data_IF_668481612307
#
_entry.id   IF_668481612307
#
_cell.length_a   1.000
_cell.length_b   1.000
_cell.length_c   1.000
_cell.angle_alpha   90.00
_cell.angle_beta   90.00
_cell.angle_gamma   90.00
#
_symmetry.space_group_name_H-M   'P 1'
#
loop_
_entity.id
_entity.type
_entity.pdbx_description
1 polymer ?
#
# COMPACT_ATOMS: atom_id res chain seq x y z
N UNK A 1 1.17 30.37 14.85
CA UNK A 1 0.03 29.25 14.14
C UNK A 1 -0.40 29.71 13.39
N UNK A 2 -0.88 30.89 13.09
CA UNK A 2 -1.88 31.48 11.49
C UNK A 2 -0.91 31.40 10.05
N UNK A 3 0.28 32.34 10.42
CA UNK A 3 1.90 32.16 9.64
C UNK A 3 1.83 30.62 9.27
N UNK A 4 1.81 30.04 9.92
CA UNK A 4 2.72 28.35 9.56
C UNK A 4 1.73 27.86 8.76
N UNK A 5 0.26 28.05 9.82
CA UNK A 5 -0.99 27.50 8.73
C UNK A 5 -1.24 27.70 7.16
N UNK A 6 -0.93 29.14 7.15
CA UNK A 6 -0.90 29.88 5.60
C UNK A 6 0.35 29.29 4.94
N UNK A 7 1.43 29.21 5.46
CA UNK A 7 2.70 28.62 4.68
C UNK A 7 2.17 26.93 4.46
N UNK A 8 1.83 26.42 4.73
CA UNK A 8 1.39 24.80 4.62
C UNK A 8 0.24 24.91 4.03
N UNK A 9 -0.37 25.29 3.80
CA UNK A 9 -1.55 25.35 2.97
C UNK A 9 -0.94 25.96 1.57
N UNK A 10 -0.50 27.03 1.80
CA UNK A 10 0.21 27.78 0.29
C UNK A 10 1.14 26.40 -0.44
N UNK A 11 1.83 25.70 0.63
CA UNK A 11 2.95 24.52 0.19
C UNK A 11 2.14 23.58 -0.43
N UNK A 12 1.27 23.17 0.17
CA UNK A 12 -0.14 21.98 -0.01
C UNK A 12 -0.70 22.43 -1.42
N UNK A 13 -1.06 22.93 -1.84
CA UNK A 13 -1.95 23.33 -2.08
C UNK A 13 -1.21 24.54 -3.82
N UNK A 14 -0.67 23.73 -4.75
CA UNK A 14 0.02 24.43 -5.76
C UNK A 14 -0.82 25.71 -7.20
N UNK A 15 -1.57 26.66 -6.28
CA UNK A 15 -1.93 27.77 -6.40
C UNK A 15 -1.23 28.69 -6.84
N UNK A 16 0.05 28.69 -5.73
CA UNK A 16 1.61 28.83 -6.56
C UNK A 16 2.19 28.54 -7.43
N UNK A 17 3.18 28.84 -8.10
CA UNK A 17 3.94 28.51 -9.45
C UNK A 17 5.42 27.77 -8.30
N UNK A 18 5.14 27.85 -7.29
CA UNK A 18 6.57 27.42 -6.25
C UNK A 18 7.04 26.07 -6.33
N UNK A 19 7.82 26.17 -7.41
CA UNK A 19 8.74 24.47 -7.61
C UNK A 19 9.72 24.06 -7.35
N UNK A 20 9.13 23.86 -5.89
CA UNK A 20 11.30 23.34 -5.03
C UNK A 20 11.46 22.15 -5.22
N UNK A 21 12.57 21.68 -5.65
CA UNK A 21 13.10 20.53 -6.00
C UNK A 21 13.06 20.03 -4.55
N UNK A 22 12.75 18.56 -4.60
CA UNK A 22 12.67 17.75 -3.20
C UNK A 22 11.64 18.36 -2.78
N UNK A 23 10.20 18.73 -3.05
CA UNK A 23 9.61 19.12 -1.69
C UNK A 23 9.24 18.29 -0.94
N UNK A 24 9.13 18.16 0.45
CA UNK A 24 8.87 17.10 1.13
C UNK A 24 7.53 17.17 1.35
N UNK A 25 6.90 18.03 0.62
CA UNK A 25 5.09 17.95 0.55
C UNK A 25 4.46 17.68 -0.28
N UNK A 26 5.21 17.14 -1.00
CA UNK A 26 5.18 16.04 -2.49
C UNK A 26 4.62 14.69 -1.71
N UNK A 27 5.53 14.50 -1.05
CA UNK A 27 4.77 13.11 -0.03
C UNK A 27 3.16 12.58 0.46
N UNK A 28 2.93 14.10 0.40
CA UNK A 28 1.07 14.48 0.61
C UNK A 28 0.08 14.53 -0.43
N UNK A 29 0.42 14.58 -1.87
CA UNK A 29 0.09 14.69 -2.79
C UNK A 29 -0.02 13.61 -3.72
N UNK A 30 -1.17 13.70 -4.60
CA UNK A 30 -1.37 12.83 -5.84
C UNK A 30 -1.70 11.70 -5.13
N UNK A 31 -2.46 11.04 -4.02
CA UNK A 31 -3.12 9.75 -3.31
C UNK A 31 -4.59 9.76 -4.03
N UNK A 32 -5.37 10.68 -4.26
CA UNK A 32 -6.57 10.50 -4.58
C UNK A 32 -6.78 9.41 -6.32
N UNK A 33 -5.47 10.60 -7.15
CA UNK A 33 -5.21 9.75 -8.28
C UNK A 33 -4.54 8.27 -8.31
N UNK A 34 -3.70 7.95 -7.29
CA UNK A 34 -3.54 6.49 -7.30
C UNK A 34 -4.52 5.67 -6.82
N UNK A 35 -5.39 6.19 -6.50
CA UNK A 35 -6.38 5.56 -5.45
C UNK A 35 -7.55 5.37 -6.92
N UNK A 36 -7.85 6.07 -7.41
CA UNK A 36 -8.47 5.88 -8.61
C UNK A 36 -8.20 4.93 -9.56
N UNK A 37 -6.83 4.95 -10.16
CA UNK A 37 -6.10 4.11 -10.68
C UNK A 37 -6.16 2.51 -10.29
N UNK A 38 -5.47 2.63 -9.16
CA UNK A 38 -5.89 1.71 -8.25
C UNK A 38 -7.34 0.56 -8.11
N UNK A 39 -8.39 1.25 -8.07
CA UNK A 39 -9.56 0.87 -8.47
C UNK A 39 -9.73 0.52 -9.79
N UNK A 40 -9.09 1.36 -10.74
CA UNK A 40 -9.76 0.69 -12.35
C UNK A 40 -8.55 -0.38 -12.35
N UNK A 41 -7.32 -0.56 -11.94
CA UNK A 41 -6.86 -2.18 -11.59
C UNK A 41 -7.57 -3.62 -11.29
N UNK A 42 -7.97 -3.46 -9.84
CA UNK A 42 -8.95 -4.02 -9.33
C UNK A 42 -10.11 -4.39 -9.92
N UNK A 43 -10.81 -3.66 -10.31
CA UNK A 43 -11.81 -4.19 -11.31
C UNK A 43 -11.07 -5.00 -12.63
N UNK A 44 -10.37 -4.31 -12.79
CA UNK A 44 -10.38 -5.32 -14.38
C UNK A 44 -9.46 -6.63 -14.20
N UNK A 45 -8.88 -6.72 -13.42
CA UNK A 45 -8.17 -8.16 -12.72
C UNK A 45 -9.10 -9.00 -11.65
N UNK A 46 -10.36 -8.22 -11.43
CA UNK A 46 -11.39 -8.63 -10.52
C UNK A 46 -10.58 -9.64 -9.48
N UNK A 47 -9.89 -8.30 -8.29
CA UNK A 47 -9.16 -8.52 -7.18
C UNK A 47 -10.25 -8.39 -6.24
N UNK A 48 -10.36 -8.98 -5.20
CA UNK A 48 -11.14 -9.41 -3.69
C UNK A 48 -10.51 -8.17 -3.22
N UNK A 49 -9.32 -7.75 -2.77
CA UNK A 49 -8.44 -6.65 -1.96
C UNK A 49 -7.48 -6.19 -2.05
N UNK A 50 -7.06 -5.09 -1.87
CA UNK A 50 -5.78 -4.64 -1.67
C UNK A 50 -4.60 -4.40 -0.98
N UNK A 51 -3.50 -5.00 -1.31
CA UNK A 51 -2.11 -4.81 0.13
C UNK A 51 -1.26 -3.81 -0.90
N UNK A 52 -0.69 -3.14 0.45
CA UNK A 52 -0.07 -2.30 -0.62
C UNK A 52 1.62 -2.62 0.35
N UNK A 53 2.71 -2.79 0.09
CA UNK A 53 3.80 -2.90 0.43
C UNK A 53 4.51 -1.59 1.86
N UNK A 54 4.12 -0.38 1.83
CA UNK A 54 4.12 0.45 2.78
C UNK A 54 2.52 0.69 3.71
N UNK A 55 2.78 0.81 4.88
CA UNK A 55 1.99 1.63 5.98
C UNK A 55 1.29 2.58 5.28
N UNK A 56 2.42 3.54 4.94
CA UNK A 56 1.39 4.67 4.15
C UNK A 56 0.46 4.71 3.42
N UNK A 57 1.34 4.03 2.17
CA UNK A 57 0.17 3.81 0.77
C UNK A 57 -1.08 2.72 1.31
N UNK A 58 -0.76 1.71 2.19
CA UNK A 58 -2.33 1.13 1.93
C UNK A 58 -3.08 2.06 3.22
N UNK A 59 -2.73 2.92 3.94
CA UNK A 59 -3.75 4.06 5.17
C UNK A 59 -4.45 4.95 3.90
N UNK A 60 -3.31 5.24 3.02
CA UNK A 60 -4.22 6.20 2.28
C UNK A 60 -4.98 5.71 0.64
N UNK A 61 -4.52 4.46 0.49
CA UNK A 61 -5.56 3.41 -0.37
C UNK A 61 -6.60 3.55 0.15
N UNK A 62 -6.89 2.94 1.64
CA UNK A 62 -8.23 3.08 2.77
C UNK A 62 -8.99 3.90 2.41
N UNK A 63 -8.33 5.20 2.37
CA UNK A 63 -8.89 6.43 3.03
C UNK A 63 -9.56 7.04 1.20
N UNK A 64 -8.66 6.72 -0.23
CA UNK A 64 -9.61 7.25 -0.64
C UNK A 64 -9.99 6.27 -1.81
N UNK A 65 -10.16 5.10 -1.91
CA UNK A 65 -10.77 4.40 -2.28
C UNK A 65 -12.38 4.15 -2.38
N UNK A 66 -12.99 3.98 -3.32
CA UNK A 66 -14.37 3.89 -3.62
C UNK A 66 -14.52 3.23 -2.49
N UNK A 67 -16.08 3.61 -1.55
CA UNK A 67 -16.32 2.55 -0.56
C UNK A 67 -15.48 2.49 0.63
N UNK A 68 -14.68 2.74 0.75
CA UNK A 68 -13.17 2.83 2.06
C UNK A 68 -13.20 1.78 2.62
N UNK A 69 -12.59 0.59 1.66
CA UNK A 69 -12.64 -0.72 1.71
C UNK A 69 -11.29 -0.43 2.85
N UNK A 70 -10.68 -1.29 3.76
CA UNK A 70 -9.24 -1.79 4.50
C UNK A 70 -8.26 -2.03 3.08
N UNK A 71 -7.27 -1.62 2.64
CA UNK A 71 -6.27 -2.00 1.81
C UNK A 71 -5.56 -2.42 3.22
N UNK A 72 -4.27 -3.85 2.91
CA UNK A 72 -3.67 -4.34 3.96
C UNK A 72 -2.00 -4.56 3.64
N UNK A 73 -1.77 -4.32 4.35
CA UNK A 73 -0.09 -4.82 4.54
C UNK A 73 0.08 -6.04 4.29
N UNK A 74 1.43 -6.48 3.76
CA UNK A 74 2.17 -7.83 3.57
C UNK A 74 2.27 -8.14 5.13
N UNK A 75 2.24 -9.29 5.40
CA UNK A 75 2.43 -10.23 6.35
C UNK A 75 4.05 -10.37 6.84
N UNK A 76 4.60 -8.86 7.14
CA UNK A 76 6.20 -9.09 6.82
C UNK A 76 6.24 -9.29 8.83
N UNK A 77 7.49 -9.38 9.13
CA UNK A 77 8.03 -8.82 10.53
C UNK A 77 8.97 -7.70 10.47
N UNK A 78 7.14 -6.52 10.75
CA UNK A 78 7.57 -4.92 10.48
C UNK A 78 7.63 -4.60 12.14
N UNK A 79 7.77 -3.47 12.56
CA UNK A 79 8.11 -3.12 13.92
C UNK A 79 6.39 -2.90 13.82
N UNK A 80 5.85 -3.66 14.84
CA UNK A 80 4.52 -3.57 15.18
C UNK A 80 3.99 -2.26 15.12
N UNK A 81 3.06 -2.06 13.77
CA UNK A 81 2.43 -0.69 13.62
C UNK A 81 0.73 -0.90 14.09
N UNK A 82 0.08 0.34 14.18
CA UNK A 82 -1.43 -0.37 14.05
C UNK A 82 -1.38 -1.06 13.34
N UNK A 83 -1.59 -1.15 12.22
CA UNK A 83 -2.38 -2.59 11.47
C UNK A 83 -1.96 -3.52 11.70
N UNK A 84 -0.88 -4.34 12.65
CA UNK A 84 -0.92 -5.24 12.88
C UNK A 84 -1.84 -5.42 13.99
N UNK A 85 -2.26 -5.18 14.69
CA UNK A 85 -3.57 -4.88 15.35
C UNK A 85 -5.06 -5.89 15.04
N UNK A 86 -5.24 -5.27 13.97
CA UNK A 86 -5.71 -6.47 12.86
C UNK A 86 -6.23 -7.64 12.31
N UNK A 87 -6.78 -8.24 12.03
CA UNK A 87 -6.63 -9.10 11.17
C UNK A 87 -6.03 -9.27 9.46
N UNK A 88 -5.51 -10.08 9.27
CA UNK A 88 -4.38 -9.42 7.88
C UNK A 88 -5.39 -10.22 6.74
N UNK A 89 -4.67 -10.10 5.86
CA UNK A 89 -5.14 -10.36 4.36
C UNK A 89 -5.80 -11.96 4.21
N UNK A 90 -4.69 -12.37 5.31
CA UNK A 90 -5.11 -14.01 4.95
C UNK A 90 -5.81 -14.74 5.97
N UNK A 91 -5.80 -13.63 6.96
CA UNK A 91 -7.25 -14.01 7.66
C UNK A 91 -9.00 -13.59 7.37
N UNK A 92 -8.69 -12.29 6.79
CA UNK A 92 -10.04 -11.75 6.22
C UNK A 92 -10.67 -12.46 5.30
N UNK A 93 -9.98 -13.49 3.94
CA UNK A 93 -10.08 -13.48 2.91
C UNK A 93 -9.80 -15.44 2.95
N UNK A 94 -10.97 -15.94 2.02
CA UNK A 94 -10.62 -17.21 1.95
C UNK A 94 -9.25 -17.85 0.49
N UNK A 95 -9.42 -18.97 0.89
CA UNK A 95 -8.09 -19.35 -0.15
C UNK A 95 -8.93 -19.08 -1.46
N UNK A 96 -7.64 -19.18 -2.27
CA UNK A 96 -7.84 -19.16 -3.87
C UNK A 96 -8.12 -17.39 -3.56
N UNK A 97 -8.47 -16.33 -3.26
CA UNK A 97 -9.01 -15.28 -3.31
C UNK A 97 -7.19 -14.16 -4.02
N UNK A 98 -7.48 -13.49 -4.76
CA UNK A 98 -7.21 -12.19 -5.67
C UNK A 98 -6.93 -11.10 -5.02
N UNK A 99 -5.50 -10.52 -4.63
CA UNK A 99 -5.32 -9.36 -4.54
C UNK A 99 -4.79 -8.36 -5.09
N UNK A 100 -4.83 -7.63 -5.41
CA UNK A 100 -4.30 -6.60 -5.54
C UNK A 100 -3.08 -5.78 -4.93
N UNK A 101 -1.91 -6.53 -5.58
CA UNK A 101 -0.63 -5.21 -4.70
C UNK A 101 -0.08 -4.25 -5.25
N UNK A 102 0.00 -3.29 -4.28
CA UNK A 102 0.49 -1.96 -5.05
C UNK A 102 1.75 -1.33 -4.23
N UNK A 103 2.94 -1.62 -4.81
CA UNK A 103 4.49 -1.69 -4.06
C UNK A 103 5.02 -0.03 -5.20
N UNK A 104 5.82 0.75 -4.44
CA UNK A 104 6.70 1.56 -4.92
C UNK A 104 8.38 0.72 -5.19
N UNK A 105 8.38 -0.48 -4.97
CA UNK A 105 9.37 -1.26 -5.85
C UNK A 105 9.15 -2.01 -6.55
N UNK A 106 9.45 -2.39 -7.76
CA UNK A 106 9.91 -3.00 -8.45
C UNK A 106 9.81 -4.70 -8.16
N UNK A 107 10.01 -4.97 -7.34
CA UNK A 107 10.01 -6.54 -7.22
C UNK A 107 9.00 -6.65 -5.80
N UNK A 108 8.41 -7.48 -5.93
CA UNK A 108 7.06 -7.90 -5.04
C UNK A 108 8.26 -8.25 -3.53
N UNK A 109 7.20 -7.85 -2.11
CA UNK A 109 8.12 -8.25 -0.95
C UNK A 109 7.92 -10.19 -1.13
N UNK A 110 9.04 -10.74 -0.61
CA UNK A 110 8.79 -11.93 -0.55
C UNK A 110 7.62 -12.87 0.72
N UNK A 111 7.09 -12.12 1.22
CA UNK A 111 5.65 -12.76 2.06
C UNK A 111 4.66 -12.46 0.63
N UNK A 112 4.56 -11.63 0.02
CA UNK A 112 3.96 -11.71 -1.31
C UNK A 112 3.64 -12.81 -1.83
N UNK A 113 5.45 -12.77 -2.89
CA UNK A 113 6.07 -14.19 -3.23
C UNK A 113 5.54 -15.51 -2.89
N UNK A 114 5.09 -15.25 -1.08
CA UNK A 114 5.13 -16.92 -0.73
C UNK A 114 3.44 -17.12 -0.73
N UNK A 115 2.49 -15.80 -0.56
CA UNK A 115 1.38 -16.08 -0.01
C UNK A 115 0.28 -16.47 -1.19
N UNK A 116 0.81 -16.11 -2.47
CA UNK A 116 -0.13 -16.47 -3.39
C UNK A 116 0.85 -17.11 -4.53
N UNK A 117 -0.20 -17.94 -4.89
CA UNK A 117 0.57 -19.29 -6.20
C UNK A 117 1.04 -17.85 -7.34
N UNK A 118 0.45 -17.46 -7.81
CA UNK A 118 1.14 -16.71 -8.69
C UNK A 118 0.90 -14.68 -9.05
N UNK A 119 2.16 -14.33 -9.47
CA UNK A 119 2.40 -12.76 -8.66
C UNK A 119 2.63 -11.99 -10.17
N UNK A 120 2.07 -11.42 -10.44
CA UNK A 120 2.74 -10.74 -12.18
C UNK A 120 2.45 -9.33 -11.88
N UNK A 121 3.07 -8.80 -12.41
CA UNK A 121 2.85 -7.25 -12.88
C UNK A 121 1.90 -6.82 -13.41
N UNK A 122 1.02 -5.94 -13.63
CA UNK A 122 -0.48 -5.70 -14.23
C UNK A 122 -0.25 -4.61 -15.14
N UNK A 123 0.56 -3.56 -14.05
CA UNK A 123 0.37 -2.09 -14.66
C UNK A 123 1.80 -1.22 -13.74
N UNK A 124 1.87 0.00 -14.31
CA UNK A 124 2.41 0.52 -13.45
C UNK A 124 2.03 2.39 -13.13
N UNK A 125 1.75 2.68 -12.34
CA UNK A 125 1.43 4.12 -12.08
C UNK A 125 1.88 4.84 -11.52
N UNK A 126 2.19 6.44 -12.12
CA UNK A 126 2.73 7.73 -11.13
C UNK A 126 1.98 8.07 -10.70
N UNK A 127 1.97 8.62 -9.68
CA UNK A 127 1.00 9.68 -9.30
C UNK A 127 1.11 11.04 -9.71
N UNK A 128 -0.18 11.72 -9.90
CA UNK A 128 -0.20 13.11 -10.57
C UNK A 128 -0.85 13.95 -9.31
N UNK A 129 -0.39 15.37 -9.11
CA UNK A 129 -0.91 16.50 -9.16
C UNK A 129 -1.28 17.74 -9.79
N UNK A 130 -2.61 17.49 -10.53
CA UNK A 130 -2.55 19.08 -10.95
C UNK A 130 -2.15 18.59 -12.61
N UNK A 131 -2.37 17.24 -13.07
CA UNK A 131 -1.72 16.70 -14.32
C UNK A 131 0.18 16.58 -14.38
N UNK A 132 0.65 16.81 -13.61
CA UNK A 132 2.27 16.67 -13.18
C UNK A 132 2.93 15.47 -12.79
N UNK A 133 3.64 14.52 -12.99
CA UNK A 133 3.85 13.20 -12.73
C UNK A 133 4.91 13.63 -11.32
N UNK A 134 4.28 12.77 -10.04
CA UNK A 134 5.22 13.27 -8.93
C UNK A 134 5.34 12.22 -7.97
N UNK A 135 6.38 11.91 -7.19
CA UNK A 135 6.73 10.72 -6.50
C UNK A 135 7.45 9.73 -7.58
N UNK A 136 7.42 8.21 -6.50
CA UNK A 136 7.46 7.38 -6.78
C UNK A 136 7.10 6.67 -8.19
N UNK A 137 7.10 5.95 -8.57
CA UNK A 137 6.34 4.82 -9.61
C UNK A 137 5.57 3.73 -8.95
N UNK A 138 5.06 3.58 -8.47
CA UNK A 138 4.00 2.72 -8.16
C UNK A 138 3.84 1.13 -9.51
N UNK A 139 3.82 0.00 -8.28
CA UNK A 139 4.12 -1.43 -9.67
C UNK A 139 2.58 -1.89 -8.88
N UNK A 140 1.78 -1.97 -10.23
CA UNK A 140 0.71 -3.03 -9.89
C UNK A 140 0.79 -4.15 -10.51
N UNK A 141 0.73 -4.82 -9.18
CA UNK A 141 0.38 -7.00 -9.21
C UNK A 141 -0.60 -7.26 -9.02
N UNK A 142 -0.90 -8.36 -10.14
CA UNK A 142 -2.42 -8.98 -9.60
C UNK A 142 -1.50 -10.36 -8.67
N UNK A 143 -1.78 -10.57 -7.63
CA UNK A 143 -1.82 -11.76 -6.94
C UNK A 143 -2.90 -13.15 -6.71
N UNK A 144 -2.56 -13.82 -7.64
CA UNK A 144 -3.79 -14.92 -7.36
C UNK A 144 -3.39 -16.11 -5.93
N UNK A 145 -4.78 -17.05 -6.15
CA UNK A 145 -4.64 -17.85 -5.85
C UNK A 145 -3.98 -17.57 -4.47
N UNK A 146 -4.69 -17.00 -3.80
CA UNK A 146 -4.24 -17.06 -2.09
C UNK A 146 -3.90 -18.25 -1.14
N UNK A 147 -2.80 -18.65 -0.68
CA UNK A 147 -2.57 -19.77 -0.14
C UNK A 147 -2.69 -19.46 1.42
N UNK A 148 -4.05 -20.03 1.90
CA UNK A 148 -4.25 -20.33 3.48
C UNK A 148 -3.47 -21.22 3.74
N UNK A 149 -2.54 -20.26 5.05
CA UNK A 149 -1.56 -21.75 5.54
C UNK A 149 -1.58 -21.06 6.86
N UNK A 150 -1.12 -21.29 8.04
CA UNK A 150 -1.19 -21.21 9.74
C UNK A 150 -1.36 -19.60 9.73
N UNK A 151 -2.28 -19.44 10.78
CA UNK A 151 -2.36 -17.99 10.94
C UNK A 151 -1.28 -17.41 11.47
N UNK A 152 -0.68 -16.11 10.94
CA UNK A 152 0.15 -15.32 11.45
C UNK A 152 -0.45 -14.59 12.25
N UNK A 153 -0.44 -14.95 13.63
CA UNK A 153 -1.20 -14.36 15.09
C UNK A 153 0.57 -13.58 15.41
N UNK A 154 -0.17 -12.82 15.94
CA UNK A 154 1.31 -11.73 17.17
C UNK A 154 1.81 -13.06 17.62
N UNK A 155 1.74 -13.85 17.79
CA UNK A 155 2.15 -15.46 18.67
C UNK A 155 3.01 -15.59 17.47
N UNK A 156 2.96 -16.13 16.78
CA UNK A 156 3.64 -16.92 15.83
C UNK A 156 4.18 -15.60 15.44
N UNK A 157 4.35 -14.49 15.16
CA UNK A 157 5.36 -13.52 14.74
C UNK A 157 6.36 -13.30 15.83
N UNK A 158 6.15 -13.21 17.17
CA UNK A 158 6.87 -13.31 18.10
C UNK A 158 7.54 -14.56 18.53
N UNK A 159 7.29 -15.50 17.91
CA UNK A 159 7.64 -17.13 17.97
C UNK A 159 8.96 -16.98 16.94
N UNK A 160 8.57 -16.38 15.86
CA UNK A 160 9.62 -16.28 14.95
C UNK A 160 10.96 -15.47 14.89
N UNK A 161 10.30 -14.24 15.62
CA UNK A 161 11.44 -13.10 16.26
C UNK A 161 12.29 -13.76 17.28
N UNK A 162 11.93 -14.81 18.36
CA UNK A 162 12.75 -15.44 19.40
C UNK A 162 12.89 -16.05 18.80
N UNK A 163 13.13 -17.13 17.66
CA UNK A 163 13.40 -18.31 17.18
C UNK A 163 14.78 -17.78 16.33
N UNK A 164 15.08 -16.65 15.56
CA UNK A 164 16.33 -15.78 15.07
C UNK A 164 16.68 -15.15 15.69
N UNK A 165 16.77 -15.26 17.11
CA UNK A 165 17.73 -14.37 18.09
C UNK A 165 18.37 -15.03 18.47
N UNK A 166 18.60 -16.90 18.34
CA UNK A 166 18.99 -17.91 19.03
C UNK A 166 20.45 -17.55 18.61
N UNK A 167 21.67 -17.73 18.54
CA UNK A 167 23.05 -17.84 18.13
C UNK A 167 23.25 -19.17 17.73
#
# INVERSE_FOLDING_TARGET
ALLVGLVLTALLHDFLPLRFKNNPLDRAKGWKDLAVEAQKVREQIGADFVVADEYQTASLLSFYLPGRPRAFTPDWPQVMTQYSLWPSYREAFPEGSTGLYVAEQPNPLPPIARDFETVRVVGTYRRSSWGEPMGPTFHFYECRGLKVGQPSTWKDRLEYSRRQQKP
#
